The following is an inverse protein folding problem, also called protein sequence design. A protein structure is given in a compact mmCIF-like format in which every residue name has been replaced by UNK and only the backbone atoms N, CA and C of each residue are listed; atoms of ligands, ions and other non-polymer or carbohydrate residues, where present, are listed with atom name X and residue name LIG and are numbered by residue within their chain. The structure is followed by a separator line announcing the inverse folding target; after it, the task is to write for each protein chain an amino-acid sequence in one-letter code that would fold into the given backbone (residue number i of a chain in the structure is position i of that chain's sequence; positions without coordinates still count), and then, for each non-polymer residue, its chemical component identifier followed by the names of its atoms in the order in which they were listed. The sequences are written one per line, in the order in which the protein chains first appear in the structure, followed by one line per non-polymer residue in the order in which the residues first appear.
data_IF_654519440737
#
_entry.id   IF_654519440737
#
_cell.length_a   1.000
_cell.length_b   1.000
_cell.length_c   1.000
_cell.angle_alpha   90.00
_cell.angle_beta   90.00
_cell.angle_gamma   90.00
#
_symmetry.space_group_name_H-M   'P 1'
#
loop_
_entity.id
_entity.type
_entity.pdbx_description
1 polymer ?
#
# COMPACT_ATOMS: atom_id res chain seq x y z
N UNK A 1 17.92 0.83 -12.53
CA UNK A 1 17.12 0.42 -13.70
C UNK A 1 15.83 -0.78 -12.95
N UNK A 2 15.89 -0.65 -11.29
CA UNK A 2 14.82 -1.25 -10.64
C UNK A 2 13.88 -0.25 -10.61
N UNK A 3 13.99 1.15 -10.63
CA UNK A 3 13.12 2.05 -10.33
C UNK A 3 11.85 2.21 -11.67
N UNK A 4 12.65 2.17 -12.90
CA UNK A 4 11.90 1.89 -14.23
C UNK A 4 10.84 0.83 -14.79
N UNK A 5 11.30 -0.34 -14.01
CA UNK A 5 10.71 -1.50 -13.78
C UNK A 5 9.48 -1.49 -12.77
N UNK A 6 9.95 -0.82 -11.76
CA UNK A 6 8.41 -0.24 -10.67
C UNK A 6 8.06 0.71 -11.59
N UNK A 7 7.87 1.59 -11.88
CA UNK A 7 6.87 2.90 -12.61
C UNK A 7 6.46 1.92 -13.53
N UNK A 8 7.07 1.27 -14.54
CA UNK A 8 6.03 0.56 -15.23
C UNK A 8 4.96 0.15 -14.97
N UNK A 9 5.29 -1.53 -13.95
CA UNK A 9 4.64 -2.16 -13.66
C UNK A 9 3.47 -1.15 -12.47
N UNK A 10 3.63 0.07 -12.12
CA UNK A 10 2.22 0.67 -11.35
C UNK A 10 1.43 1.28 -12.53
N UNK A 11 1.47 1.46 -13.84
CA UNK A 11 0.82 2.17 -14.99
C UNK A 11 0.58 0.48 -15.45
N UNK A 12 0.72 -0.40 -16.05
CA UNK A 12 0.47 -1.23 -16.15
C UNK A 12 -1.22 -1.89 -15.43
N UNK A 13 -1.08 -1.83 -14.18
CA UNK A 13 -2.15 -2.10 -13.91
C UNK A 13 -3.65 -1.27 -13.61
N UNK A 14 -4.53 -1.72 -14.31
CA UNK A 14 -5.87 -1.33 -14.50
C UNK A 14 -6.27 -1.01 -12.56
N UNK A 15 -6.35 0.40 -12.17
CA UNK A 15 -6.46 0.43 -11.20
C UNK A 15 -7.82 0.73 -11.00
N UNK A 16 -8.75 1.25 -11.93
CA UNK A 16 -10.23 1.39 -12.10
C UNK A 16 -11.00 0.20 -11.68
N UNK A 17 -10.33 -1.18 -12.23
CA UNK A 17 -10.84 -2.25 -11.50
C UNK A 17 -11.55 -2.90 -10.02
N UNK A 18 -9.82 -1.87 -8.94
CA UNK A 18 -10.45 -1.94 -7.96
C UNK A 18 -11.47 -1.16 -7.42
N UNK A 19 -12.06 -0.22 -7.60
CA UNK A 19 -13.07 0.76 -7.25
C UNK A 19 -14.45 0.08 -6.43
N UNK A 20 -14.35 -0.06 -5.08
CA UNK A 20 -15.20 0.01 -4.40
C UNK A 20 -15.81 0.85 -3.60
N UNK A 21 -15.05 1.65 -2.83
CA UNK A 21 -15.15 2.68 -2.09
C UNK A 21 -15.54 3.87 -2.81
N UNK A 22 -16.54 5.47 -2.14
CA UNK A 22 -16.29 6.37 -2.92
C UNK A 22 -15.32 7.50 -2.97
N UNK A 23 -14.58 7.21 -1.53
CA UNK A 23 -13.83 7.84 -1.48
C UNK A 23 -12.24 7.03 -2.24
N UNK A 24 -12.35 6.17 -2.84
CA UNK A 24 -11.39 5.18 -4.02
C UNK A 24 -11.09 6.72 -5.19
N UNK A 25 -10.28 7.05 -5.14
CA UNK A 25 -9.32 7.55 -6.13
C UNK A 25 -7.82 6.94 -7.15
N UNK A 26 -8.21 6.60 -7.50
CA UNK A 26 -7.30 5.47 -8.67
C UNK A 26 -5.89 6.31 -8.83
N UNK A 27 -6.34 7.74 -9.44
CA UNK A 27 -5.54 8.76 -10.22
C UNK A 27 -4.34 9.26 -8.72
N UNK A 28 -5.12 9.17 -8.03
CA UNK A 28 -4.34 9.62 -6.25
C UNK A 28 -3.79 8.77 -6.08
N UNK A 29 -3.95 7.55 -6.12
CA UNK A 29 -2.89 6.39 -5.55
C UNK A 29 -1.93 6.32 -6.27
N UNK A 30 -2.05 6.32 -7.83
CA UNK A 30 -0.41 6.41 -8.64
C UNK A 30 0.20 7.46 -8.40
N UNK A 31 -0.25 8.71 -8.07
CA UNK A 31 0.76 9.74 -7.94
C UNK A 31 1.28 9.28 -6.57
N UNK A 32 0.62 9.09 -5.73
CA UNK A 32 1.15 8.56 -4.42
C UNK A 32 2.25 7.64 -4.26
N UNK A 33 2.07 6.75 -5.41
CA UNK A 33 3.34 5.57 -5.60
C UNK A 33 4.43 5.95 -5.78
N UNK A 34 4.10 6.59 -7.26
CA UNK A 34 5.30 7.08 -7.62
C UNK A 34 5.79 8.15 -7.00
N UNK A 35 5.36 9.26 -5.93
CA UNK A 35 5.97 9.64 -4.84
C UNK A 35 6.91 9.11 -4.35
N UNK A 36 6.52 7.77 -3.76
CA UNK A 36 7.25 6.94 -2.73
C UNK A 36 8.33 6.17 -3.55
N UNK A 37 8.53 5.85 -4.83
CA UNK A 37 8.86 5.17 -5.72
C UNK A 37 10.14 5.98 -6.07
N UNK A 38 9.75 7.49 -6.22
CA UNK A 38 10.99 8.45 -6.50
C UNK A 38 11.54 9.30 -4.93
N UNK A 39 10.99 8.32 -3.97
CA UNK A 39 11.18 8.77 -2.14
C UNK A 39 13.10 9.09 -1.96
N UNK A 40 13.94 9.95 -1.75
CA UNK A 40 15.21 9.59 -1.59
C UNK A 40 15.80 10.48 -0.38
N UNK A 41 14.34 11.84 -0.11
CA UNK A 41 14.85 12.49 1.31
C UNK A 41 14.06 11.58 2.22
N UNK A 42 14.23 11.91 3.57
CA UNK A 42 13.66 10.96 4.94
C UNK A 42 12.58 12.12 5.44
N UNK A 43 12.92 13.68 5.02
CA UNK A 43 11.83 14.10 5.51
C UNK A 43 10.33 14.65 4.84
N UNK A 44 10.47 13.88 3.66
CA UNK A 44 9.46 13.68 2.70
C UNK A 44 8.75 12.55 3.37
N UNK A 45 8.74 11.79 3.78
CA UNK A 45 8.55 10.38 4.60
C UNK A 45 7.27 10.07 4.88
N UNK A 46 6.85 10.91 5.92
CA UNK A 46 5.75 10.99 6.92
C UNK A 46 4.29 11.78 5.47
N UNK A 47 4.99 12.66 4.88
CA UNK A 47 3.67 13.16 4.21
C UNK A 47 3.28 12.20 2.81
N UNK A 48 4.59 11.06 2.39
CA UNK A 48 4.39 10.34 1.53
C UNK A 48 4.09 9.04 1.71
N UNK A 49 4.29 8.43 3.51
CA UNK A 49 3.39 7.77 3.74
C UNK A 49 1.93 7.68 4.39
N UNK A 50 1.60 9.06 4.43
CA UNK A 50 0.38 9.58 4.73
C UNK A 50 -0.51 9.57 3.59
N UNK A 51 -0.36 10.20 2.39
CA UNK A 51 -0.88 9.89 1.00
C UNK A 51 -1.03 8.44 0.40
N UNK A 52 -0.22 7.59 0.92
CA UNK A 52 -0.45 6.15 0.23
C UNK A 52 -1.65 5.66 1.50
N UNK A 53 -1.45 5.65 2.34
CA UNK A 53 -2.30 5.35 3.25
C UNK A 53 -4.54 6.00 3.25
N UNK A 54 -4.04 7.17 2.71
CA UNK A 54 -5.23 8.01 2.60
C UNK A 54 -5.88 7.80 0.95
N UNK A 55 -4.69 7.05 -0.04
CA UNK A 55 -5.10 6.79 -1.50
C UNK A 55 -5.81 5.10 -1.32
N UNK A 56 -4.86 4.24 -1.11
CA UNK A 56 -4.92 3.05 -0.29
C UNK A 56 -5.87 2.51 0.42
N UNK A 57 -6.87 3.52 1.41
CA UNK A 57 -7.33 2.89 2.20
C UNK A 57 -7.69 4.34 2.83
N UNK A 58 -8.72 4.18 4.15
CA UNK A 58 -8.57 6.27 5.00
C UNK A 58 -8.15 5.53 6.40
N UNK A 59 -6.78 6.43 6.05
CA UNK A 59 -5.94 6.80 7.43
C UNK A 59 -6.51 6.63 8.84
N UNK A 60 -7.67 7.38 8.57
CA UNK A 60 -8.87 8.06 9.82
C UNK A 60 -9.87 6.67 10.65
N UNK A 61 -9.77 6.16 9.19
CA UNK A 61 -10.77 4.98 10.04
C UNK A 61 -9.91 3.63 10.38
N UNK A 62 -9.10 3.45 9.66
CA UNK A 62 -8.30 2.19 9.83
C UNK A 62 -8.63 1.34 8.85
N UNK A 63 -8.67 1.36 7.49
CA UNK A 63 -9.37 0.69 6.53
C UNK A 63 -7.94 0.69 5.32
N UNK A 64 -8.30 -0.55 4.54
CA UNK A 64 -8.07 -0.44 3.44
C UNK A 64 -8.85 -1.32 2.25
N UNK A 65 -9.03 -0.48 1.11
CA UNK A 65 -9.65 -0.62 0.13
C UNK A 65 -8.91 -1.72 -1.00
N UNK A 66 -10.14 -2.35 -2.16
CA UNK A 66 -10.13 -3.47 -2.79
C UNK A 66 -7.94 -3.46 -3.97
N UNK A 67 -7.79 -2.31 -3.81
CA UNK A 67 -6.68 -2.10 -4.72
C UNK A 67 -5.37 -2.80 -3.98
N UNK A 68 -5.28 -3.24 -2.60
CA UNK A 68 -4.68 -3.22 -1.71
C UNK A 68 -4.14 -4.86 -2.44
N UNK A 69 -5.09 -5.57 -3.10
CA UNK A 69 -4.99 -7.01 -3.71
C UNK A 69 -3.67 -6.56 -4.87
N UNK A 70 -3.40 -5.54 -5.60
CA UNK A 70 -2.71 -5.16 -6.41
C UNK A 70 -1.27 -4.75 -5.70
N UNK A 71 -1.30 -3.52 -4.84
CA UNK A 71 -0.47 -2.24 -4.29
C UNK A 71 0.45 -2.92 -3.23
N UNK A 72 -0.22 -4.14 -2.48
CA UNK A 72 0.93 -4.96 -1.89
C UNK A 72 2.17 -5.50 -2.15
N UNK A 73 2.53 -5.74 -3.57
CA UNK A 73 3.47 -6.74 -4.29
C UNK A 73 4.34 -5.01 -4.28
N UNK A 74 3.45 -4.64 -4.73
CA UNK A 74 4.60 -3.22 -4.82
C UNK A 74 5.38 -2.30 -4.27
N UNK A 75 4.72 -2.32 -2.59
CA UNK A 75 5.25 -2.01 -1.94
C UNK A 75 6.30 -2.96 -1.18
N UNK A 76 5.62 -3.91 -0.93
CA UNK A 76 6.90 -5.13 -0.91
C UNK A 76 8.23 -5.30 -1.41
N UNK A 77 8.20 -4.81 -2.59
CA UNK A 77 9.38 -4.90 -3.50
C UNK A 77 10.09 -3.42 -3.04
N UNK A 78 9.35 -2.21 -2.95
CA UNK A 78 10.22 -0.89 -2.38
C UNK A 78 11.02 -1.36 -0.63
N UNK A 79 9.97 -2.04 0.37
CA UNK A 79 10.37 -2.47 1.63
C UNK A 79 12.04 -3.28 1.79
N UNK A 80 11.72 -4.04 0.71
CA UNK A 80 13.09 -4.99 0.32
C UNK A 80 14.18 -4.67 -0.57
N UNK A 81 14.05 -3.40 -0.98
CA UNK A 81 15.36 -2.52 -1.89
C UNK A 81 16.57 -1.58 -0.73
N UNK A 82 17.24 -2.51 -0.58
CA UNK A 82 18.25 -1.91 0.40
C UNK A 82 18.98 -0.58 -0.18
N UNK A 83 18.84 -0.25 -1.57
CA UNK A 83 19.64 1.08 -2.03
C UNK A 83 18.82 2.29 -1.88
N UNK A 84 17.38 2.38 -1.28
CA UNK A 84 16.82 4.19 -0.87
C UNK A 84 16.25 3.58 0.19
N UNK A 85 17.02 3.99 1.28
CA UNK A 85 17.12 4.32 3.04
C UNK A 85 15.80 4.71 3.32
N UNK A 86 15.63 5.56 2.66
CA UNK A 86 13.93 6.41 2.74
C UNK A 86 12.67 5.95 2.65
N UNK A 87 13.22 5.11 1.01
CA UNK A 87 11.35 4.72 0.37
C UNK A 87 11.33 3.51 1.01
N UNK A 88 12.37 2.50 1.40
CA UNK A 88 12.78 1.57 1.96
C UNK A 88 11.85 1.35 3.37
N UNK A 89 12.06 2.32 4.48
CA UNK A 89 11.45 3.08 5.85
C UNK A 89 10.05 3.06 5.42
N UNK A 90 9.56 4.27 4.53
CA UNK A 90 8.82 4.42 4.49
C UNK A 90 7.73 3.31 4.15
N UNK A 91 8.06 2.21 3.42
CA UNK A 91 7.42 1.36 2.38
C UNK A 91 7.30 0.59 3.49
N UNK A 92 8.21 0.28 4.82
CA UNK A 92 8.09 -0.40 5.60
C UNK A 92 6.91 -0.05 6.88
N UNK A 93 6.88 1.36 6.66
CA UNK A 93 5.67 1.91 7.68
C UNK A 93 4.51 1.26 7.55
N UNK A 94 4.14 1.74 6.10
CA UNK A 94 2.63 1.66 5.68
C UNK A 94 2.72 0.16 5.32
N UNK A 95 3.43 -0.62 5.60
CA UNK A 95 3.17 -2.08 5.28
C UNK A 95 2.73 -2.59 6.71
N UNK A 96 3.31 -2.40 7.83
CA UNK A 96 2.90 -2.09 9.13
C UNK A 96 1.47 -2.12 9.61
N UNK A 97 1.33 -0.68 9.32
CA UNK A 97 -0.04 0.37 9.28
C UNK A 97 -0.99 -0.60 9.13
N UNK A 98 -0.96 -0.73 7.25
CA UNK A 98 -2.12 -1.61 6.71
C UNK A 98 -2.50 -3.23 7.60
N UNK A 99 -1.07 -3.98 8.61
CA UNK A 99 -1.33 -5.05 8.61
C UNK A 99 -2.51 -4.90 9.94
N UNK A 100 -2.79 -3.57 10.19
CA UNK A 100 -3.65 -3.31 11.62
C UNK A 100 -5.09 -2.80 11.08
N UNK A 101 -4.65 -2.66 9.81
CA UNK A 101 -5.83 -1.83 9.07
C UNK A 101 -7.47 -2.57 8.98
N UNK A 102 -8.56 -2.66 8.53
CA UNK A 102 -9.61 -3.58 8.14
C UNK A 102 -9.81 -3.30 6.87
N UNK A 103 -10.53 -4.81 5.94
CA UNK A 103 -11.27 -4.37 4.73
C UNK A 103 -12.20 -3.12 4.54
N UNK A 104 -12.29 -2.53 3.13
CA UNK A 104 -13.52 -1.96 2.59
C UNK A 104 -13.32 -1.97 1.53
N UNK A 105 -14.70 -2.88 1.55
CA UNK A 105 -15.15 -3.08 0.05
C UNK A 105 -15.51 -2.06 -0.85
N UNK A 106 -16.86 -1.68 -0.09
CA UNK A 106 -18.05 -0.96 -0.49
C UNK A 106 -18.65 -1.77 -1.83
N UNK A 107 -18.60 -1.06 -3.30
CA UNK A 107 -19.49 -1.92 -4.58
C UNK A 107 -18.49 -3.01 -4.98
N UNK A 108 -17.30 -2.82 -4.46
CA UNK A 108 -16.66 -4.19 -5.02
C UNK A 108 -16.84 -5.66 -4.80
N UNK A 109 -17.05 -6.64 -5.64
CA UNK A 109 -17.46 -7.83 -5.56
C UNK A 109 -16.75 -8.95 -6.27
N UNK A 110 -15.28 -8.69 -6.37
CA UNK A 110 -14.59 -9.72 -6.50
C UNK A 110 -13.34 -10.56 -5.49
N UNK A 111 -14.17 -10.51 -4.23
CA UNK A 111 -13.58 -11.18 -3.18
C UNK A 111 -14.11 -10.73 -2.01
N UNK A 112 -14.61 -11.33 -0.92
CA UNK A 112 -15.18 -10.70 0.65
C UNK A 112 -14.20 -9.92 1.50
N UNK A 113 -14.59 -10.08 2.01
CA UNK A 113 -13.59 -8.98 3.49
C UNK A 113 -12.73 -9.67 3.91
N UNK A 114 -13.77 -11.00 4.37
CA UNK A 114 -12.56 -11.96 5.04
C UNK A 114 -11.53 -12.49 3.88
N UNK A 115 -11.92 -12.66 3.25
CA UNK A 115 -10.84 -12.88 1.56
C UNK A 115 -9.16 -11.88 1.80
N UNK A 116 -10.20 -10.68 1.96
CA UNK A 116 -9.17 -9.79 1.74
C UNK A 116 -8.19 -9.55 2.39
N UNK A 117 -8.93 -9.31 4.40
CA UNK A 117 -8.20 -9.20 5.52
C UNK A 117 -7.48 -10.85 5.27
N UNK A 118 -7.44 -11.64 4.95
CA UNK A 118 -6.83 -12.47 4.55
C UNK A 118 -5.32 -12.42 4.11
N UNK A 119 -5.71 -12.18 2.88
CA UNK A 119 -4.54 -11.82 1.87
C UNK A 119 -3.74 -10.62 2.39
N UNK A 120 -3.97 -9.72 3.41
CA UNK A 120 -3.31 -8.73 3.65
C UNK A 120 -2.46 -9.02 4.91
N UNK A 121 -3.56 -9.80 5.66
CA UNK A 121 -2.58 -10.11 7.01
C UNK A 121 -1.73 -11.59 6.72
N UNK A 122 -1.82 -12.30 5.72
CA UNK A 122 -1.04 -12.93 5.73
C UNK A 122 0.50 -12.74 4.69
N UNK A 123 0.20 -11.62 4.13
CA UNK A 123 1.17 -11.00 2.90
C UNK A 123 2.09 -10.34 3.89
N UNK A 124 1.30 -9.29 4.92
CA UNK A 124 2.46 -8.59 5.83
C UNK A 124 2.85 -9.10 7.07
N UNK A 125 2.43 -9.86 7.60
CA UNK A 125 3.26 -10.84 8.62
C UNK A 125 4.28 -10.42 9.26
N UNK A 126 5.41 -10.38 7.35
CA UNK A 126 6.75 -10.42 8.16
C UNK A 126 7.36 -8.98 8.73
N UNK A 127 6.04 -8.10 8.20
CA UNK A 127 6.61 -6.43 8.24
C UNK A 127 5.55 -5.59 9.45
N UNK A 128 5.06 -6.62 10.23
CA UNK A 128 4.61 -5.84 11.35
C UNK A 128 4.96 -6.62 12.24
N UNK A 129 4.89 -5.36 13.59
CA UNK A 129 5.74 -4.89 14.91
C UNK A 129 5.07 -6.79 15.64
N UNK A 130 3.70 -7.08 15.49
CA UNK A 130 2.86 -8.01 16.37
C UNK A 130 4.23 -8.87 16.86
N UNK A 131 5.09 -9.21 16.45
CA UNK A 131 6.48 -10.76 16.90
C UNK A 131 6.77 -10.33 18.74
N UNK A 132 5.96 -9.38 19.34
CA UNK A 132 6.29 -9.38 20.52
C UNK A 132 5.06 -9.79 21.60
N UNK A 133 4.34 -10.89 20.99
CA UNK A 133 3.08 -11.43 21.75
C UNK A 133 2.78 -12.55 21.66
N UNK A 134 3.49 -13.03 21.70
CA UNK A 134 3.47 -14.52 22.82
C UNK A 134 4.05 -14.35 24.13
#
# INVERSE_FOLDING_TARGET
MADKNLETRLREIDWRQYSGPDLYAPDKLIASMLALINLHDQNASNAVGDAILNTLGNNHRGVYYPAALAALDLLINMAEAADQPARMRCARSILNDLYYFEPELGYYDGCSDEELKRFVCTKLQPYSDAKFSL
#
